data_IF_892353341312
#
_entry.id   IF_892353341312
#
_cell.length_a   1.000
_cell.length_b   1.000
_cell.length_c   1.000
_cell.angle_alpha   90.00
_cell.angle_beta   90.00
_cell.angle_gamma   90.00
#
_symmetry.space_group_name_H-M   'P 1'
#
loop_
_entity.id
_entity.type
_entity.pdbx_description
1 polymer ?
#
# COMPACT_ATOMS: atom_id res chain seq x y z
N UNK A 1 11.25 35.47 -13.39
CA UNK A 1 11.00 34.29 -13.79
C UNK A 1 10.32 34.23 -12.16
N UNK A 2 10.31 34.61 -11.26
CA UNK A 2 9.79 34.30 -10.08
C UNK A 2 8.35 33.66 -10.39
N UNK A 3 7.43 34.36 -11.13
CA UNK A 3 5.88 33.46 -11.31
C UNK A 3 5.93 31.97 -11.75
N UNK A 4 6.88 32.22 -12.98
CA UNK A 4 7.07 30.59 -13.70
C UNK A 4 7.33 29.31 -12.51
N UNK A 5 8.23 29.88 -11.93
CA UNK A 5 8.85 28.90 -10.47
C UNK A 5 7.46 28.81 -9.80
N UNK A 6 6.89 29.80 -9.52
CA UNK A 6 5.32 29.78 -8.54
C UNK A 6 4.20 28.43 -9.01
N UNK A 7 4.01 29.20 -10.89
CA UNK A 7 3.30 28.65 -10.62
C UNK A 7 3.57 26.82 -11.18
N UNK A 8 4.90 26.61 -11.62
CA UNK A 8 5.51 25.42 -11.56
C UNK A 8 5.42 24.42 -10.27
N UNK A 9 5.50 25.11 -9.24
CA UNK A 9 5.30 24.25 -7.93
C UNK A 9 3.80 24.63 -7.38
N UNK A 10 3.35 25.09 -7.85
CA UNK A 10 1.56 25.34 -7.48
C UNK A 10 0.88 24.38 -8.42
N UNK A 11 1.44 23.51 -9.62
CA UNK A 11 1.10 22.86 -10.66
C UNK A 11 1.66 21.45 -9.64
N UNK A 12 3.13 21.03 -9.19
CA UNK A 12 3.50 20.25 -8.53
C UNK A 12 2.42 19.90 -7.50
N UNK A 13 2.30 21.11 -6.61
CA UNK A 13 1.54 20.80 -5.23
C UNK A 13 0.40 20.48 -5.68
N UNK A 14 -0.67 20.71 -6.85
CA UNK A 14 -1.95 20.57 -7.11
C UNK A 14 -2.21 18.86 -7.17
N UNK A 15 -1.21 18.65 -8.21
CA UNK A 15 -1.17 17.08 -8.43
C UNK A 15 -0.81 16.20 -7.31
N UNK A 16 0.55 16.72 -6.08
CA UNK A 16 0.42 15.82 -5.27
C UNK A 16 -0.83 15.66 -4.32
N UNK A 17 -1.43 16.70 -4.03
CA UNK A 17 -3.16 16.65 -3.21
C UNK A 17 -3.86 15.33 -4.80
N UNK A 18 -3.87 16.14 -5.40
CA UNK A 18 -4.75 14.89 -6.71
C UNK A 18 -4.87 13.52 -6.46
N UNK A 19 -3.38 13.13 -6.32
CA UNK A 19 -3.04 11.95 -6.47
C UNK A 19 -3.05 10.98 -4.92
N UNK A 20 -2.76 11.62 -4.37
CA UNK A 20 -3.07 11.21 -2.68
C UNK A 20 -4.58 11.11 -2.32
N UNK A 21 -5.54 12.38 -2.28
CA UNK A 21 -7.23 11.85 -2.64
C UNK A 21 -7.79 10.69 -3.69
N UNK A 22 -6.49 10.78 -4.85
CA UNK A 22 -7.27 9.82 -6.06
C UNK A 22 -7.08 8.39 -5.17
N UNK A 23 -6.21 7.68 -4.51
CA UNK A 23 -5.41 6.86 -4.35
C UNK A 23 -6.26 6.50 -2.83
N UNK A 24 -5.63 7.40 -2.20
CA UNK A 24 -6.93 7.11 -0.99
C UNK A 24 -8.66 6.94 -0.88
N UNK A 25 -8.81 7.49 -2.09
CA UNK A 25 -10.08 7.33 -2.08
C UNK A 25 -10.58 5.39 -2.95
N UNK A 26 -9.54 4.95 -3.63
CA UNK A 26 -9.53 3.38 -3.73
C UNK A 26 -9.31 2.76 -2.63
N UNK A 27 -8.19 3.97 -1.28
CA UNK A 27 -8.07 2.54 0.08
C UNK A 27 -9.12 2.47 0.79
N UNK A 28 -9.97 3.73 0.87
CA UNK A 28 -10.85 3.84 1.33
C UNK A 28 -12.24 2.92 1.00
N UNK A 29 -12.55 3.31 0.04
CA UNK A 29 -13.35 2.62 -0.50
C UNK A 29 -13.60 0.73 -0.45
N UNK A 30 -12.35 0.29 -0.85
CA UNK A 30 -12.05 -0.82 -0.80
C UNK A 30 -12.24 -1.31 1.03
N UNK A 31 -11.13 -0.69 2.03
CA UNK A 31 -11.77 -0.95 3.25
C UNK A 31 -13.10 -1.29 3.23
N UNK A 32 -13.72 -0.27 3.01
CA UNK A 32 -15.68 -0.16 3.58
C UNK A 32 -16.33 -1.38 2.61
N UNK A 33 -15.77 -1.72 1.50
CA UNK A 33 -16.90 -2.92 0.83
C UNK A 33 -15.74 -4.44 1.38
N UNK A 34 -14.99 -4.35 2.16
CA UNK A 34 -14.42 -5.56 2.91
C UNK A 34 -13.60 -6.09 1.58
N UNK A 35 -13.16 -5.13 0.75
CA UNK A 35 -11.94 -6.03 -0.26
C UNK A 35 -10.72 -5.41 1.05
N UNK A 36 -10.15 -6.33 1.07
CA UNK A 36 -8.37 -6.33 1.22
C UNK A 36 -7.81 -5.64 0.15
N UNK A 37 -6.70 -4.52 1.17
CA UNK A 37 -5.91 -3.96 -0.19
C UNK A 37 -4.21 -4.64 0.58
N UNK A 38 -3.75 -5.00 -0.64
CA UNK A 38 -2.47 -5.57 -0.26
C UNK A 38 -0.94 -4.77 -0.17
N UNK A 39 -1.26 -3.59 -1.16
CA UNK A 39 -0.12 -2.41 -0.88
C UNK A 39 -0.54 -1.29 -1.57
N UNK A 40 -0.30 -0.17 -1.15
CA UNK A 40 -0.70 1.23 -0.90
C UNK A 40 0.08 2.32 -0.95
N UNK A 41 0.74 2.51 -2.17
CA UNK A 41 1.67 3.24 -2.74
C UNK A 41 1.42 4.39 -2.83
N UNK A 42 1.85 6.24 -2.30
CA UNK A 42 1.65 7.35 -2.68
C UNK A 42 3.01 7.54 -3.21
N UNK A 43 2.71 8.12 -4.44
CA UNK A 43 3.53 8.75 -5.39
C UNK A 43 4.14 7.12 -6.34
N UNK A 44 4.77 7.74 -7.63
CA UNK A 44 5.55 6.51 -8.07
C UNK A 44 6.84 6.27 -7.92
N UNK A 45 7.19 4.59 -7.85
CA UNK A 45 9.01 4.28 -7.16
C UNK A 45 9.30 3.67 -8.35
N UNK A 46 10.00 4.00 -9.82
CA UNK A 46 10.08 3.19 -10.70
C UNK A 46 11.84 3.05 -10.26
N UNK A 47 12.63 3.45 -9.46
CA UNK A 47 13.88 3.18 -9.70
C UNK A 47 14.51 3.36 -7.76
N UNK A 48 13.70 4.63 -7.20
CA UNK A 48 14.20 4.82 -5.72
C UNK A 48 12.75 4.38 -4.96
N UNK A 49 12.66 3.87 -4.01
CA UNK A 49 11.47 3.65 -3.11
C UNK A 49 12.15 4.82 -1.45
N UNK A 50 11.41 5.74 -1.16
CA UNK A 50 11.87 7.04 -0.63
C UNK A 50 11.61 6.12 1.11
N UNK A 51 10.43 5.34 1.01
CA UNK A 51 10.07 4.91 2.13
C UNK A 51 8.97 3.93 2.12
N UNK A 52 9.27 2.62 2.92
CA UNK A 52 8.26 1.48 3.04
C UNK A 52 8.33 1.10 4.03
N UNK A 53 6.77 0.67 4.48
CA UNK A 53 6.33 0.30 5.97
C UNK A 53 5.72 -0.68 6.25
N UNK A 54 5.53 -1.83 6.35
CA UNK A 54 4.68 -3.01 6.48
C UNK A 54 4.32 -3.04 8.48
N UNK A 55 3.21 -2.33 8.88
CA UNK A 55 3.05 -2.72 10.05
C UNK A 55 2.65 -4.05 10.15
N UNK A 56 3.06 -4.95 11.62
CA UNK A 56 3.68 -6.15 11.64
C UNK A 56 2.20 -6.65 12.87
N UNK A 57 1.77 -5.32 13.20
CA UNK A 57 0.73 -5.52 13.98
C UNK A 57 -0.65 -4.84 13.52
N UNK A 58 -1.83 -5.33 13.29
CA UNK A 58 -2.86 -4.85 13.11
C UNK A 58 -3.90 -4.36 14.84
N UNK A 59 -4.90 -3.80 14.62
CA UNK A 59 -5.54 -2.94 15.74
C UNK A 59 -7.27 -3.15 15.00
N UNK A 60 -7.80 -4.61 14.68
CA UNK A 60 -8.96 -4.29 14.14
C UNK A 60 -9.58 -4.29 15.11
N UNK A 61 -10.77 -2.94 14.44
CA UNK A 61 -11.76 -2.78 15.67
C UNK A 61 -12.71 -4.01 16.72
N UNK A 62 -12.68 -3.47 17.61
CA UNK A 62 -13.14 -4.75 18.51
C UNK A 62 -12.01 -5.11 19.29
N UNK A 63 -10.91 -4.40 19.25
CA UNK A 63 -10.19 -5.08 21.00
C UNK A 63 -9.17 -6.01 20.79
N UNK A 64 -9.63 -6.51 19.45
CA UNK A 64 -8.30 -8.35 19.50
C UNK A 64 -6.77 -7.94 18.71
N UNK A 65 -5.74 -7.85 19.75
CA UNK A 65 -4.83 -7.34 18.70
C UNK A 65 -4.67 -8.80 18.60
N UNK A 66 -4.02 -9.09 17.16
CA UNK A 66 -3.42 -10.50 16.93
C UNK A 66 -1.95 -10.35 16.24
N UNK A 67 -1.09 -10.68 16.81
CA UNK A 67 0.49 -10.93 16.20
C UNK A 67 0.22 -11.52 14.84
N UNK A 68 0.35 -10.90 13.99
CA UNK A 68 1.38 -11.60 12.40
C UNK A 68 2.26 -11.63 12.53
N UNK A 69 2.73 -12.74 13.41
CA UNK A 69 4.10 -13.91 13.45
C UNK A 69 5.10 -13.24 11.89
N UNK A 70 5.88 -12.80 11.89
CA UNK A 70 6.68 -12.95 11.01
C UNK A 70 7.22 -14.56 10.77
N UNK A 71 7.23 -15.14 9.64
CA UNK A 71 7.71 -16.15 9.29
C UNK A 71 8.66 -16.17 8.11
N UNK A 72 9.50 -15.78 8.13
CA UNK A 72 10.64 -15.97 7.28
C UNK A 72 11.32 -16.75 8.07
N UNK A 73 10.85 -18.51 7.29
CA UNK A 73 12.47 -19.43 7.58
C UNK A 73 12.23 -19.94 5.78
N UNK A 74 13.45 -18.97 5.85
CA UNK A 74 14.16 -19.16 4.97
C UNK A 74 14.97 -21.14 4.87
N UNK A 75 13.90 -21.83 4.60
CA UNK A 75 14.48 -23.09 5.11
C UNK A 75 14.10 -24.51 3.52
N UNK A 76 15.13 -24.69 2.67
CA UNK A 76 15.68 -25.41 2.02
C UNK A 76 15.06 -26.99 2.39
N UNK A 77 14.19 -27.61 1.91
CA UNK A 77 13.78 -29.19 1.72
C UNK A 77 13.26 -29.61 2.74
N UNK A 78 11.74 -29.70 2.45
CA UNK A 78 10.94 -30.90 1.96
C UNK A 78 9.40 -30.13 2.51
N UNK A 79 8.59 -30.88 1.42
CA UNK A 79 7.09 -30.78 1.02
C UNK A 79 6.30 -30.56 2.30
N UNK A 80 5.17 -29.63 2.78
CA UNK A 80 4.60 -29.24 3.69
C UNK A 80 3.05 -29.35 3.20
N UNK A 81 2.12 -30.06 3.53
CA UNK A 81 1.04 -30.17 3.31
C UNK A 81 0.66 -28.33 3.41
N UNK A 82 -0.11 -27.73 2.51
CA UNK A 82 -0.20 -26.42 2.28
C UNK A 82 -1.51 -26.24 3.22
N UNK A 83 -1.26 -25.68 4.30
CA UNK A 83 -2.45 -25.47 5.39
C UNK A 83 -2.62 -23.99 4.92
N UNK A 84 -3.96 -23.60 4.25
CA UNK A 84 -3.90 -22.09 3.22
C UNK A 84 -4.24 -21.37 5.20
N UNK A 85 -3.06 -20.80 5.12
CA UNK A 85 -3.17 -19.82 5.77
C UNK A 85 -4.06 -18.54 5.78
N UNK A 86 -5.28 -18.39 6.27
CA UNK A 86 -6.04 -17.16 6.10
C UNK A 86 -5.54 -15.75 6.68
N UNK A 87 -4.86 -15.31 5.29
CA UNK A 87 -4.14 -13.83 5.51
C UNK A 87 -5.74 -13.49 6.18
N UNK A 88 -4.75 -12.08 7.16
CA UNK A 88 -5.98 -11.14 7.97
C UNK A 88 -6.43 -10.39 6.73
N UNK A 89 -7.61 -9.83 6.74
CA UNK A 89 -7.65 -8.91 5.77
C UNK A 89 -7.59 -7.78 5.92
N UNK A 90 -7.38 -7.38 7.37
CA UNK A 90 -6.99 -5.68 8.06
C UNK A 90 -5.35 -6.00 8.09
N UNK A 91 -4.29 -6.51 8.08
CA UNK A 91 -3.29 -6.64 8.58
C UNK A 91 -1.98 -7.25 7.85
N UNK A 92 -2.22 -6.84 6.51
CA UNK A 92 -0.45 -6.75 5.75
C UNK A 92 -0.95 -6.00 4.35
N UNK A 93 -1.30 -4.71 4.66
CA UNK A 93 -1.31 -3.64 3.38
C UNK A 93 0.00 -3.08 3.63
N UNK A 94 0.79 -3.44 3.01
CA UNK A 94 1.86 -2.73 2.62
C UNK A 94 1.78 -0.77 2.24
N UNK A 95 2.36 -0.21 3.06
CA UNK A 95 2.78 1.46 3.04
C UNK A 95 3.93 1.88 2.34
N UNK A 96 3.89 2.84 0.82
CA UNK A 96 5.20 3.28 0.86
C UNK A 96 4.71 4.64 0.13
N UNK A 97 6.03 5.62 -0.19
CA UNK A 97 6.34 6.92 -0.82
C UNK A 97 7.04 7.02 -1.48
N UNK A 98 6.50 7.19 -3.05
CA UNK A 98 7.49 7.18 -3.84
C UNK A 98 7.72 8.42 -4.14
N UNK A 99 8.92 8.95 -4.94
CA UNK A 99 9.44 10.13 -5.26
C UNK A 99 8.85 10.89 -6.69
N UNK A 100 8.03 10.02 -6.99
CA UNK A 100 7.25 10.90 -8.53
C UNK A 100 5.78 11.24 -8.29
N UNK A 101 5.38 12.20 -8.29
CA UNK A 101 4.12 13.00 -7.99
C UNK A 101 3.07 12.41 -9.03
N UNK A 102 3.72 11.84 -10.22
CA UNK A 102 2.46 11.59 -11.36
C UNK A 102 1.74 10.54 -11.24
N UNK A 103 1.49 9.76 -9.82
CA UNK A 103 0.26 8.79 -9.61
C UNK A 103 0.59 8.01 -8.64
N UNK A 104 -0.29 7.28 -7.99
CA UNK A 104 0.42 6.15 -7.21
C UNK A 104 -0.32 4.90 -7.81
N UNK A 105 -0.48 4.02 -6.52
CA UNK A 105 -1.16 2.29 -7.05
C UNK A 105 -1.66 1.62 -5.56
N UNK A 106 -2.81 1.31 -5.73
CA UNK A 106 -3.65 0.62 -4.58
C UNK A 106 -4.15 -0.53 -5.09
N UNK A 107 -3.12 -1.62 -4.77
CA UNK A 107 -3.16 -3.07 -5.19
C UNK A 107 -4.36 -3.85 -4.15
N UNK A 108 -5.44 -4.06 -4.77
CA UNK A 108 -6.33 -4.57 -4.41
C UNK A 108 -6.59 -6.53 -3.96
N UNK A 109 -6.81 -6.78 -3.57
CA UNK A 109 -6.46 -8.62 -3.36
C UNK A 109 -7.71 -8.93 -4.22
N UNK A 110 -7.17 -10.17 -4.88
CA UNK A 110 -8.68 -10.54 -5.66
C UNK A 110 -8.78 -10.35 -7.19
N UNK A 111 -8.19 -8.70 -7.18
CA UNK A 111 -7.75 -8.24 -8.54
C UNK A 111 -6.71 -9.41 -9.11
N UNK A 112 -6.77 -10.34 -10.02
CA UNK A 112 -5.65 -10.58 -10.68
C UNK A 112 -5.25 -9.76 -11.40
N UNK A 113 -3.92 -9.48 -11.09
CA UNK A 113 -2.49 -8.62 -11.61
C UNK A 113 -2.50 -9.16 -12.93
N UNK A 114 -3.18 -9.43 -13.77
CA UNK A 114 -2.92 -9.47 -15.08
C UNK A 114 -2.49 -8.14 -16.14
N UNK A 115 -1.40 -7.86 -15.35
CA UNK A 115 -0.27 -6.74 -16.19
C UNK A 115 0.86 -6.96 -16.19
#
# INVERSE_FOLDING_TARGET
>A
MDTFLIKAAQLILAFAILVIIHEFGHFFFARIFGVKVEKFYIFFDPWIELFKWKPKKYFGGFGKTKNIGNDNTDGESAEPVKKKRKKSFWGDTEYGIGWLPLGGYCKIAGMIDES
#
